data_IF_913213630433
#
_entry.id   IF_913213630433
#
_cell.length_a   1.000
_cell.length_b   1.000
_cell.length_c   1.000
_cell.angle_alpha   90.00
_cell.angle_beta   90.00
_cell.angle_gamma   90.00
#
_symmetry.space_group_name_H-M   'P 1'
#
loop_
_entity.id
_entity.type
_entity.pdbx_description
1 polymer ?
#
# COMPACT_ATOMS: atom_id res chain seq x y z
N UNK A 1 28.73 31.22 -17.51
CA UNK A 1 29.46 30.23 -17.48
C UNK A 1 28.15 28.85 -18.01
N UNK A 2 28.09 27.97 -19.26
CA UNK A 2 27.41 27.41 -19.78
C UNK A 2 27.79 25.94 -18.59
N UNK A 3 26.38 25.52 -17.50
CA UNK A 3 26.42 24.39 -17.14
C UNK A 3 25.99 22.95 -18.45
N UNK A 4 27.23 22.50 -18.71
CA UNK A 4 27.37 21.64 -19.63
C UNK A 4 26.46 20.12 -18.97
N UNK A 5 24.98 20.39 -18.90
CA UNK A 5 24.13 19.26 -18.41
C UNK A 5 24.17 18.14 -19.79
N UNK A 6 25.30 17.12 -19.73
CA UNK A 6 24.97 16.50 -20.53
C UNK A 6 23.46 15.41 -20.78
N UNK A 7 23.18 14.94 -21.64
CA UNK A 7 22.01 14.34 -21.90
C UNK A 7 21.88 13.12 -21.02
N UNK A 8 20.44 12.46 -20.46
CA UNK A 8 20.96 11.23 -19.32
C UNK A 8 21.03 10.31 -20.28
N UNK A 9 21.07 10.49 -21.62
CA UNK A 9 21.20 9.29 -22.66
C UNK A 9 22.76 9.41 -22.75
N UNK A 10 23.77 9.70 -22.70
CA UNK A 10 24.82 9.64 -22.49
C UNK A 10 25.97 9.07 -21.35
N UNK A 11 24.62 9.00 -20.44
CA UNK A 11 24.87 7.71 -18.57
C UNK A 11 25.17 6.43 -19.42
N UNK A 12 24.31 5.99 -20.66
CA UNK A 12 24.44 4.61 -20.82
C UNK A 12 25.59 4.49 -22.10
N UNK A 13 26.25 5.43 -22.58
CA UNK A 13 27.19 5.54 -23.07
C UNK A 13 28.75 5.27 -22.70
N UNK A 14 28.96 5.74 -21.05
CA UNK A 14 29.81 5.38 -20.10
C UNK A 14 30.22 3.93 -19.52
N UNK A 15 31.51 3.74 -20.02
CA UNK A 15 31.63 2.34 -19.45
C UNK A 15 32.14 2.07 -17.89
N UNK A 16 32.39 3.62 -17.60
CA UNK A 16 32.41 3.36 -15.85
C UNK A 16 30.65 2.95 -15.03
N UNK A 17 29.84 4.22 -16.01
CA UNK A 17 28.71 3.62 -15.53
C UNK A 17 27.95 2.07 -16.13
N UNK A 18 28.57 1.85 -16.84
CA UNK A 18 27.88 0.27 -17.07
C UNK A 18 28.58 -0.44 -16.10
N UNK A 19 29.91 -0.40 -15.46
CA UNK A 19 30.25 -1.29 -14.24
C UNK A 19 29.34 -1.44 -13.61
N UNK A 20 29.43 0.16 -12.84
CA UNK A 20 28.66 0.36 -11.56
C UNK A 20 26.99 -0.11 -11.53
N UNK A 21 26.43 0.03 -12.86
CA UNK A 21 24.72 -0.71 -13.03
C UNK A 21 24.75 -2.12 -12.56
N UNK A 22 26.10 -2.57 -13.62
CA UNK A 22 26.46 -4.34 -13.08
C UNK A 22 26.86 -4.60 -12.43
N UNK A 23 26.99 -3.76 -10.99
CA UNK A 23 27.68 -4.12 -9.87
C UNK A 23 26.46 -3.69 -8.73
N UNK A 24 25.59 -2.81 -9.21
CA UNK A 24 24.53 -2.53 -8.47
C UNK A 24 23.45 -4.01 -8.61
N UNK A 25 23.32 -4.07 -9.90
CA UNK A 25 22.64 -5.36 -9.88
C UNK A 25 23.16 -6.82 -9.20
N UNK A 26 23.62 -6.92 -9.40
CA UNK A 26 24.63 -8.48 -8.81
C UNK A 26 24.86 -7.91 -7.23
N UNK A 27 24.93 -6.74 -6.90
CA UNK A 27 24.98 -6.44 -4.98
C UNK A 27 23.28 -6.86 -4.33
N UNK A 28 23.49 -7.64 -3.70
CA UNK A 28 22.23 -8.87 -2.63
C UNK A 28 21.67 -7.05 -2.32
N UNK A 29 20.08 -7.31 -2.70
CA UNK A 29 19.33 -5.56 -2.20
C UNK A 29 18.53 -5.63 -0.42
N UNK A 30 19.44 -4.44 -0.59
CA UNK A 30 19.73 -3.99 0.83
C UNK A 30 18.93 -2.84 0.99
N UNK A 31 17.59 -3.24 2.05
CA UNK A 31 16.68 -2.75 2.31
C UNK A 31 17.04 -1.50 3.41
N UNK A 32 16.84 -0.53 2.97
CA UNK A 32 17.32 0.68 3.78
C UNK A 32 16.63 0.34 5.70
N UNK A 33 17.47 0.13 6.03
CA UNK A 33 17.08 -0.92 7.62
C UNK A 33 16.52 0.32 9.09
N UNK A 34 16.90 1.58 8.62
CA UNK A 34 16.44 2.81 9.77
C UNK A 34 16.41 4.19 8.80
N UNK A 35 14.79 4.33 8.59
CA UNK A 35 14.29 5.58 8.30
C UNK A 35 13.28 5.88 9.91
N UNK A 36 14.18 6.09 10.98
CA UNK A 36 13.15 6.60 11.67
C UNK A 36 12.89 7.24 11.69
N UNK A 37 11.27 7.95 11.36
CA UNK A 37 9.99 8.87 11.62
C UNK A 37 9.78 8.70 12.57
N UNK A 38 10.29 9.45 13.31
CA UNK A 38 9.52 9.83 14.90
C UNK A 38 9.14 10.96 14.25
N UNK A 39 7.88 11.80 14.68
CA UNK A 39 6.49 11.78 15.86
C UNK A 39 5.35 12.06 15.22
N UNK A 40 4.21 11.83 15.46
CA UNK A 40 3.48 11.51 16.02
C UNK A 40 2.21 12.35 16.11
N UNK A 41 0.69 12.67 16.39
CA UNK A 41 0.10 12.82 16.93
C UNK A 41 -1.16 12.10 17.25
N UNK A 42 -1.41 11.63 18.81
CA UNK A 42 -2.31 10.83 19.12
C UNK A 42 -4.04 11.50 19.19
N UNK A 43 -4.70 11.26 18.51
CA UNK A 43 -6.16 11.86 19.29
C UNK A 43 -6.89 10.43 19.77
N UNK A 44 -6.67 10.47 21.36
CA UNK A 44 -7.59 9.29 21.94
C UNK A 44 -9.13 9.71 21.41
N UNK A 45 -9.85 8.81 20.91
CA UNK A 45 -11.16 8.27 20.85
C UNK A 45 -11.44 7.25 21.46
N UNK A 46 -12.17 7.21 22.03
CA UNK A 46 -12.68 5.80 23.39
C UNK A 46 -12.56 4.99 22.68
N UNK A 47 -12.00 3.77 23.13
CA UNK A 47 -11.87 3.01 23.69
C UNK A 47 -13.35 1.72 23.43
N UNK A 48 -13.55 1.81 22.40
CA UNK A 48 -14.81 0.76 22.05
C UNK A 48 -14.05 -0.45 21.96
N UNK A 49 -14.86 -1.69 22.58
CA UNK A 49 -14.61 -3.03 22.56
C UNK A 49 -13.79 -3.54 21.91
N UNK A 50 -13.12 -4.41 22.10
CA UNK A 50 -12.20 -5.33 21.35
C UNK A 50 -13.28 -5.85 20.39
N UNK A 51 -13.41 -4.87 19.02
CA UNK A 51 -14.24 -5.08 17.89
C UNK A 51 -13.24 -6.68 17.14
N UNK A 52 -14.29 -7.38 16.58
CA UNK A 52 -13.76 -8.43 16.45
C UNK A 52 -13.49 -8.52 14.43
N UNK A 53 -12.54 -6.85 14.32
CA UNK A 53 -12.93 -6.62 13.21
C UNK A 53 -11.21 -6.82 12.39
N UNK A 54 -11.19 -7.35 11.52
CA UNK A 54 -9.98 -7.96 10.65
C UNK A 54 -9.54 -6.91 9.76
N UNK A 55 -8.18 -7.44 10.24
CA UNK A 55 -7.02 -6.26 9.05
C UNK A 55 -7.48 -7.04 7.56
N UNK A 56 -8.09 -6.59 7.09
CA UNK A 56 -7.45 -6.69 5.25
C UNK A 56 -6.73 -5.78 4.44
N UNK A 57 -5.75 -6.19 3.38
CA UNK A 57 -5.05 -5.16 2.69
C UNK A 57 -5.73 -5.18 1.11
N UNK A 58 -6.76 -3.78 0.67
CA UNK A 58 -7.24 -3.53 -0.35
C UNK A 58 -6.33 -2.71 -0.92
N UNK A 59 -6.81 -2.68 -2.33
CA UNK A 59 -5.74 -1.57 -3.55
C UNK A 59 -6.10 -0.30 -3.21
N UNK A 60 -5.21 0.76 -3.61
CA UNK A 60 -5.03 1.80 -3.30
C UNK A 60 -6.37 2.67 -4.02
N UNK A 61 -6.85 2.76 -5.04
CA UNK A 61 -7.84 3.05 -5.67
C UNK A 61 -9.08 2.07 -5.25
N UNK A 62 -9.34 1.15 -4.63
CA UNK A 62 -10.78 1.00 -3.85
C UNK A 62 -10.87 1.31 -3.05
N UNK A 63 -9.34 1.20 -1.97
CA UNK A 63 -9.84 2.50 -0.67
C UNK A 63 -10.07 3.77 -0.82
N UNK A 64 -9.63 4.40 -1.50
CA UNK A 64 -10.08 5.70 -2.30
C UNK A 64 -11.96 6.09 -2.98
N UNK A 65 -12.51 4.98 -3.57
CA UNK A 65 -13.67 4.89 -3.42
C UNK A 65 -14.65 4.87 -2.37
N UNK A 66 -14.11 4.25 -1.34
CA UNK A 66 -14.73 3.87 -0.26
C UNK A 66 -14.83 4.82 0.46
N UNK A 67 -13.46 5.88 0.74
CA UNK A 67 -13.03 7.10 0.96
C UNK A 67 -14.49 8.22 1.00
N UNK A 68 -14.52 7.96 -0.56
CA UNK A 68 -15.76 9.02 -1.21
C UNK A 68 -16.99 8.69 -1.09
N UNK A 69 -17.38 7.56 -1.10
CA UNK A 69 -18.61 6.94 -0.60
C UNK A 69 -18.76 7.24 0.93
N UNK A 70 -17.79 6.84 2.00
CA UNK A 70 -17.80 7.41 3.17
C UNK A 70 -17.98 8.85 3.88
N UNK A 71 -17.75 9.38 3.10
CA UNK A 71 -18.13 11.14 3.00
C UNK A 71 -18.96 11.35 2.80
N UNK A 72 -19.50 10.72 1.67
CA UNK A 72 -21.13 10.95 0.67
C UNK A 72 -22.28 11.05 1.63
N UNK A 73 -22.14 9.14 2.32
CA UNK A 73 -23.21 8.92 3.32
C UNK A 73 -22.79 9.17 4.50
N UNK A 74 -22.22 9.71 4.91
CA UNK A 74 -21.40 9.90 6.44
C UNK A 74 -21.63 8.31 7.71
N UNK A 75 -20.80 7.36 6.57
CA UNK A 75 -20.37 6.23 6.76
C UNK A 75 -19.26 6.03 7.13
N UNK A 76 -19.15 5.24 8.08
CA UNK A 76 -17.62 4.69 8.26
C UNK A 76 -16.87 3.70 7.03
N UNK A 77 -16.10 3.88 6.99
CA UNK A 77 -15.42 2.86 5.63
C UNK A 77 -15.39 1.47 6.02
N UNK A 78 -15.39 1.09 6.91
CA UNK A 78 -15.07 0.19 7.98
C UNK A 78 -16.64 -1.01 7.34
N UNK A 79 -18.15 -0.26 8.15
CA UNK A 79 -19.00 -0.44 7.46
C UNK A 79 -19.50 -0.79 6.37
N UNK A 80 -19.18 0.14 5.33
CA UNK A 80 -19.12 -0.06 3.75
C UNK A 80 -18.26 -1.27 3.04
N UNK A 81 -17.35 -1.58 3.98
CA UNK A 81 -16.12 -2.57 3.44
C UNK A 81 -16.87 -3.74 3.58
N UNK A 82 -17.26 -3.88 5.04
CA UNK A 82 -18.21 -4.65 5.76
C UNK A 82 -19.16 -5.52 5.19
N UNK A 83 -20.07 -4.65 4.66
CA UNK A 83 -21.22 -4.61 3.99
C UNK A 83 -20.99 -5.16 2.32
N UNK A 84 -20.02 -4.80 1.80
CA UNK A 84 -19.71 -5.23 0.40
C UNK A 84 -18.96 -6.71 0.55
N UNK A 85 -18.25 -6.82 1.45
CA UNK A 85 -18.04 -8.08 1.83
C UNK A 85 -19.12 -9.48 2.05
N UNK A 86 -19.60 -9.31 2.63
CA UNK A 86 -20.64 -10.06 3.63
C UNK A 86 -21.66 -9.83 2.17
N UNK A 87 -21.80 -9.36 0.83
CA UNK A 87 -22.91 -9.42 -0.42
C UNK A 87 -21.71 -10.02 -1.17
N UNK A 88 -20.68 -10.06 -1.27
CA UNK A 88 -19.76 -10.95 -2.45
C UNK A 88 -20.54 -12.24 -2.74
N UNK A 89 -20.81 -12.50 -3.92
CA UNK A 89 -21.24 -13.76 -4.31
C UNK A 89 -20.12 -15.25 -3.91
N UNK A 90 -18.91 -14.63 -4.44
CA UNK A 90 -17.57 -15.61 -4.21
C UNK A 90 -16.73 -15.42 -2.90
N UNK A 91 -17.18 -14.66 -2.18
CA UNK A 91 -17.28 -14.68 -0.59
C UNK A 91 -18.09 -15.93 -0.16
N UNK A 92 -19.59 -15.74 -0.44
CA UNK A 92 -20.39 -16.23 -0.08
C UNK A 92 -20.54 -18.02 -0.28
N UNK A 93 -19.86 -18.38 -1.80
CA UNK A 93 -19.58 -19.45 -1.84
C UNK A 93 -18.28 -19.84 -1.72
N UNK A 94 -17.40 -19.33 -1.09
CA UNK A 94 -15.71 -19.92 -0.45
C UNK A 94 -16.56 -19.92 1.19
N UNK A 95 -16.79 -19.64 1.50
CA UNK A 95 -17.44 -19.57 3.20
C UNK A 95 -18.73 -21.17 3.06
N UNK A 96 -19.33 -20.83 1.85
CA UNK A 96 -20.25 -22.26 2.15
C UNK A 96 -19.80 -23.86 1.91
N UNK A 97 -18.36 -23.33 0.79
CA UNK A 97 -17.34 -24.75 0.56
C UNK A 97 -16.33 -24.63 2.12
N UNK A 98 -16.12 -23.78 3.14
CA UNK A 98 -15.53 -24.34 4.17
C UNK A 98 -16.40 -24.55 5.04
N UNK A 99 -17.21 -24.46 5.21
CA UNK A 99 -18.36 -25.20 6.49
C UNK A 99 -18.44 -26.68 5.90
N UNK A 100 -18.38 -26.97 4.84
CA UNK A 100 -18.87 -28.46 4.36
C UNK A 100 -17.46 -29.65 4.48
N UNK A 101 -16.78 -28.68 5.33
CA UNK A 101 -15.26 -29.59 5.57
C UNK A 101 -15.77 -29.96 6.65
#
# INVERSE_FOLDING_TARGET
>A
MAKNKKPFSSLLDDPEAKKSIQDALQAPAQLPKDVKTETASASTKEKAKPETYQNITIRKSVHRLLKMAATHYELEIRELASEAIANDPRIQEIIALTEKK
#
